data_IF_982318348794
#
_entry.id   IF_982318348794
#
_cell.length_a   1.000
_cell.length_b   1.000
_cell.length_c   1.000
_cell.angle_alpha   90.00
_cell.angle_beta   90.00
_cell.angle_gamma   90.00
#
_symmetry.space_group_name_H-M   'P 1'
#
loop_
_entity.id
_entity.type
_entity.pdbx_description
1 polymer ?
#
# COMPACT_ATOMS: atom_id res chain seq x y z
N UNK A 1 -64.37 48.62 21.15
CA UNK A 1 -63.17 48.23 21.54
C UNK A 1 -62.81 46.87 21.49
N UNK A 2 -62.60 46.35 19.97
CA UNK A 2 -62.19 45.01 19.61
C UNK A 2 -60.70 44.44 20.15
N UNK A 3 -60.57 43.85 21.22
CA UNK A 3 -59.38 43.26 22.03
C UNK A 3 -58.79 42.07 20.73
N UNK A 4 -60.04 41.38 19.68
CA UNK A 4 -59.53 40.00 19.04
C UNK A 4 -57.95 40.42 18.10
N UNK A 5 -58.65 41.72 17.69
CA UNK A 5 -57.24 42.36 15.89
C UNK A 5 -55.47 41.99 16.54
N UNK A 6 -55.40 42.50 18.50
CA UNK A 6 -54.34 43.02 18.46
C UNK A 6 -53.79 41.61 18.80
N UNK A 7 -54.41 40.40 19.11
CA UNK A 7 -53.59 39.18 19.54
C UNK A 7 -53.26 38.58 18.16
N UNK A 8 -53.60 38.43 17.03
CA UNK A 8 -53.14 38.00 15.99
C UNK A 8 -51.93 38.12 15.35
N UNK A 9 -51.66 39.83 15.39
CA UNK A 9 -50.54 40.67 14.88
C UNK A 9 -49.30 40.25 15.85
N UNK A 10 -49.67 40.03 17.16
CA UNK A 10 -48.35 39.71 18.27
C UNK A 10 -48.04 38.36 17.79
N UNK A 11 -49.08 37.37 17.98
CA UNK A 11 -48.30 35.87 17.09
C UNK A 11 -47.44 35.76 16.06
N UNK A 12 -47.86 36.24 14.70
CA UNK A 12 -46.96 36.94 13.33
C UNK A 12 -46.02 37.28 13.73
N UNK A 13 -46.05 38.42 14.74
CA UNK A 13 -44.34 39.10 14.35
C UNK A 13 -43.81 37.64 15.31
N UNK A 14 -44.08 37.40 16.29
CA UNK A 14 -43.26 36.31 16.79
C UNK A 14 -42.92 35.23 16.37
N UNK A 15 -43.63 34.86 15.49
CA UNK A 15 -43.51 33.32 14.45
C UNK A 15 -42.26 33.85 13.40
N UNK A 16 -42.01 35.05 12.60
CA UNK A 16 -41.44 35.31 11.82
C UNK A 16 -40.08 35.98 12.54
N UNK A 17 -39.90 36.60 13.43
CA UNK A 17 -38.91 36.53 14.33
C UNK A 17 -38.02 35.66 14.72
N UNK A 18 -39.10 34.43 15.36
CA UNK A 18 -38.10 33.16 15.68
C UNK A 18 -37.50 32.32 14.51
N UNK A 19 -38.17 32.32 13.20
CA UNK A 19 -37.68 31.90 11.57
C UNK A 19 -36.35 32.67 11.26
N UNK A 20 -36.70 33.89 11.35
CA UNK A 20 -35.19 34.76 11.03
C UNK A 20 -34.18 34.60 11.40
N UNK A 21 -34.60 34.41 12.93
CA UNK A 21 -33.24 34.38 13.69
C UNK A 21 -32.72 32.54 13.70
N UNK A 22 -33.89 31.37 13.64
CA UNK A 22 -32.98 30.00 13.09
C UNK A 22 -32.22 30.40 11.75
N UNK A 23 -33.06 30.88 10.65
CA UNK A 23 -32.08 31.23 9.29
C UNK A 23 -30.61 31.93 9.65
N UNK A 24 -30.22 33.26 10.62
CA UNK A 24 -29.11 33.71 10.56
C UNK A 24 -28.41 32.72 11.14
N UNK A 25 -28.79 31.92 12.61
CA UNK A 25 -27.98 31.20 13.15
C UNK A 25 -27.80 29.93 12.17
N UNK A 26 -28.45 28.89 11.06
CA UNK A 26 -28.28 28.48 10.09
C UNK A 26 -26.85 28.75 9.38
N UNK A 27 -26.63 30.32 8.87
CA UNK A 27 -25.98 30.56 8.05
C UNK A 27 -24.34 31.20 8.63
N UNK A 28 -24.96 30.97 9.70
CA UNK A 28 -23.57 31.14 11.01
C UNK A 28 -22.60 30.03 10.85
N UNK A 29 -23.72 28.90 11.20
CA UNK A 29 -23.29 27.67 10.89
C UNK A 29 -22.59 27.15 9.74
N UNK A 30 -23.28 27.68 9.04
CA UNK A 30 -22.46 27.02 7.31
C UNK A 30 -21.38 28.09 6.66
N UNK A 31 -21.15 29.21 7.67
CA UNK A 31 -20.21 30.34 7.54
C UNK A 31 -18.99 29.42 8.36
N UNK A 32 -18.92 28.86 9.43
CA UNK A 32 -17.62 28.38 10.01
C UNK A 32 -17.74 27.04 9.53
N UNK A 33 -18.35 26.48 9.03
CA UNK A 33 -18.24 25.33 8.69
C UNK A 33 -16.92 25.18 7.21
N UNK A 34 -17.40 26.37 6.37
CA UNK A 34 -16.88 26.77 5.20
C UNK A 34 -15.54 26.80 5.87
N UNK A 35 -15.16 28.22 6.92
CA UNK A 35 -13.72 28.53 7.32
C UNK A 35 -13.04 27.00 7.62
N UNK A 36 -13.72 26.29 8.65
CA UNK A 36 -12.92 25.19 8.95
C UNK A 36 -12.22 24.34 8.06
N UNK A 37 -13.20 24.01 6.71
CA UNK A 37 -12.72 22.90 6.05
C UNK A 37 -11.43 24.07 4.61
N UNK A 38 -11.53 25.13 4.83
CA UNK A 38 -10.53 25.75 4.07
C UNK A 38 -9.15 26.00 4.84
N UNK A 39 -9.55 25.91 6.28
CA UNK A 39 -8.27 25.67 7.49
C UNK A 39 -7.86 24.74 7.20
N UNK A 40 -8.67 23.54 6.85
CA UNK A 40 -7.85 22.06 7.08
C UNK A 40 -7.17 21.61 5.82
N UNK A 41 -7.51 22.50 4.59
CA UNK A 41 -7.01 22.66 3.20
C UNK A 41 -5.53 22.92 3.96
N UNK A 42 -5.45 24.33 3.96
CA UNK A 42 -4.04 24.59 4.60
C UNK A 42 -3.09 23.80 5.14
N UNK A 43 -3.90 22.80 6.82
CA UNK A 43 -3.04 22.72 7.28
C UNK A 43 -2.49 21.10 6.55
N UNK A 44 -3.47 20.78 6.08
CA UNK A 44 -3.17 19.64 4.99
C UNK A 44 -1.71 19.42 4.38
N UNK A 45 -1.91 21.32 3.12
CA UNK A 45 -0.62 21.39 2.48
C UNK A 45 0.71 22.10 3.48
N UNK A 46 0.40 22.70 4.71
CA UNK A 46 1.58 22.21 5.55
C UNK A 46 2.30 21.19 5.74
N UNK A 47 1.28 19.68 5.89
CA UNK A 47 1.81 18.69 6.24
C UNK A 47 2.57 17.79 5.43
N UNK A 48 1.64 18.13 3.88
CA UNK A 48 2.39 17.77 2.71
C UNK A 48 4.13 18.47 2.85
N UNK A 49 4.44 19.39 2.58
CA UNK A 49 4.98 20.09 2.40
C UNK A 49 6.23 19.91 3.50
N UNK A 50 5.83 19.51 5.04
CA UNK A 50 6.82 18.97 5.90
C UNK A 50 7.27 17.56 5.54
N UNK A 51 6.19 17.06 5.11
CA UNK A 51 6.85 15.36 4.80
C UNK A 51 7.56 15.00 3.41
N UNK A 52 7.38 15.97 2.77
CA UNK A 52 8.32 16.14 1.21
C UNK A 52 9.92 16.87 1.83
N UNK A 53 10.43 17.53 3.76
CA UNK A 53 11.19 17.61 4.06
C UNK A 53 11.51 16.94 4.75
N UNK A 54 10.93 15.60 4.87
CA UNK A 54 11.71 14.60 5.47
C UNK A 54 10.83 14.84 7.05
N UNK A 55 10.30 15.94 7.59
CA UNK A 55 9.91 16.55 9.20
C UNK A 55 8.55 15.44 9.20
N UNK A 56 8.74 14.11 9.60
CA UNK A 56 7.68 13.55 9.52
C UNK A 56 6.84 13.85 10.83
N UNK A 57 7.32 13.87 11.83
CA UNK A 57 6.58 14.05 13.10
C UNK A 57 6.12 15.79 12.68
N UNK A 58 6.60 16.93 12.28
CA UNK A 58 5.41 17.68 11.99
C UNK A 58 4.89 17.69 11.12
N UNK A 59 4.69 16.76 10.23
CA UNK A 59 3.66 16.49 9.17
C UNK A 59 2.61 15.80 9.79
N UNK A 60 2.79 14.78 10.64
CA UNK A 60 1.99 14.23 11.73
C UNK A 60 0.67 14.98 12.40
N UNK A 61 1.39 16.49 13.28
CA UNK A 61 1.00 17.68 13.98
C UNK A 61 0.15 18.04 12.87
N UNK A 62 0.51 18.34 11.57
CA UNK A 62 -0.52 19.70 10.42
C UNK A 62 -1.43 18.23 10.09
N UNK A 63 -1.44 17.27 9.69
CA UNK A 63 -2.00 16.23 9.20
C UNK A 63 -3.28 15.86 10.54
N UNK A 64 -2.87 15.64 11.79
CA UNK A 64 -3.64 15.62 13.02
C UNK A 64 -4.95 16.95 13.00
N UNK A 65 -3.66 18.21 12.96
CA UNK A 65 -4.78 19.37 12.84
C UNK A 65 -5.96 19.49 11.56
N UNK A 66 -5.54 19.29 10.51
CA UNK A 66 -6.57 19.14 9.46
C UNK A 66 -7.68 18.20 9.59
N UNK A 67 -7.37 16.85 9.78
CA UNK A 67 -8.33 16.17 10.76
C UNK A 67 -9.66 16.73 11.62
N UNK A 68 -8.91 17.41 12.37
CA UNK A 68 -9.50 18.21 13.60
C UNK A 68 -10.46 19.10 13.10
N UNK A 69 -9.88 19.67 11.82
CA UNK A 69 -10.53 21.04 11.34
C UNK A 69 -11.73 20.54 10.46
N UNK A 70 -11.69 19.23 9.77
CA UNK A 70 -12.30 18.28 8.47
C UNK A 70 -12.22 17.29 9.14
N UNK A 71 -13.18 16.41 9.68
CA UNK A 71 -13.20 15.14 10.51
C UNK A 71 -13.76 14.67 8.95
N UNK A 72 -14.33 15.17 8.04
CA UNK A 72 -14.86 14.35 6.76
C UNK A 72 -13.33 14.44 5.55
N UNK A 73 -12.45 14.63 5.54
CA UNK A 73 -11.09 14.88 4.67
C UNK A 73 -10.27 13.87 5.13
N UNK A 74 -11.03 12.67 4.10
CA UNK A 74 -10.35 11.57 4.58
C UNK A 74 -8.78 11.16 3.90
N UNK A 75 -8.61 12.21 2.80
CA UNK A 75 -7.51 12.32 2.56
C UNK A 75 -6.35 12.75 3.11
N UNK A 76 -6.50 13.46 4.48
CA UNK A 76 -5.91 14.28 5.73
C UNK A 76 -5.70 12.84 6.44
N UNK A 77 -6.70 11.81 6.90
CA UNK A 77 -6.54 10.99 7.45
C UNK A 77 -5.85 10.02 6.67
N UNK A 78 -5.63 10.18 5.42
CA UNK A 78 -4.41 9.12 4.23
C UNK A 78 -2.91 9.64 4.93
N UNK A 79 -2.71 10.69 4.55
CA UNK A 79 -1.94 11.09 5.01
C UNK A 79 -0.71 11.19 5.97
N UNK A 80 -1.88 11.23 7.01
CA UNK A 80 -1.76 11.07 8.42
C UNK A 80 -1.37 9.62 8.43
N UNK A 81 -2.11 8.95 8.21
CA UNK A 81 -1.46 7.17 8.27
C UNK A 81 0.22 7.32 7.23
N UNK A 82 0.04 7.84 6.25
CA UNK A 82 1.28 7.74 5.68
C UNK A 82 2.97 7.93 6.34
N UNK A 83 2.47 9.58 7.39
CA UNK A 83 3.05 10.22 7.87
C UNK A 83 3.43 9.29 9.43
N UNK A 84 2.54 8.70 10.12
CA UNK A 84 3.00 7.73 10.77
C UNK A 84 3.50 6.75 10.54
N UNK A 85 3.62 5.66 9.22
CA UNK A 85 4.35 4.70 8.58
C UNK A 85 5.76 5.01 8.57
N UNK A 86 6.09 6.54 8.19
CA UNK A 86 7.08 6.54 8.06
C UNK A 86 8.09 7.19 9.13
N UNK A 87 7.37 6.99 10.29
CA UNK A 87 8.10 7.13 11.60
C UNK A 87 8.40 5.02 12.46
N UNK A 88 7.72 4.71 11.27
CA UNK A 88 7.39 3.04 12.10
C UNK A 88 8.93 2.48 11.96
N UNK A 89 9.54 2.07 12.40
CA UNK A 89 10.84 1.46 12.48
C UNK A 89 10.49 -0.55 12.40
N UNK A 90 10.68 -1.35 11.23
CA UNK A 90 10.54 -2.39 10.88
C UNK A 90 11.41 -3.54 11.90
N UNK A 91 10.50 -4.03 12.73
CA UNK A 91 11.76 -4.71 13.72
C UNK A 91 11.99 -4.25 15.17
N UNK A 92 11.61 -2.81 15.20
CA UNK A 92 11.46 -2.31 16.36
C UNK A 92 10.35 -2.78 17.48
N UNK A 93 10.77 -2.56 18.79
CA UNK A 93 10.05 -3.38 19.82
C UNK A 93 9.80 -2.06 20.87
N UNK A 94 10.28 -0.90 20.30
CA UNK A 94 9.85 0.09 21.53
C UNK A 94 8.06 0.71 21.17
N UNK A 95 7.95 1.65 22.83
CA UNK A 95 6.85 2.24 22.94
C UNK A 95 6.30 2.89 21.81
N UNK A 96 7.16 3.83 20.93
CA UNK A 96 7.01 4.91 20.21
C UNK A 96 6.97 4.10 18.73
N UNK A 97 7.78 3.35 18.21
CA UNK A 97 7.67 2.05 17.63
C UNK A 97 6.25 1.59 17.18
N UNK A 98 5.47 1.06 18.07
CA UNK A 98 4.31 0.56 18.62
C UNK A 98 3.30 1.83 18.47
N UNK A 99 3.21 2.85 18.89
CA UNK A 99 2.67 4.11 18.87
C UNK A 99 2.42 4.54 16.76
N UNK A 100 3.45 4.59 16.79
CA UNK A 100 3.47 4.63 15.18
C UNK A 100 2.59 3.88 14.04
N UNK A 101 2.99 2.66 14.62
CA UNK A 101 1.88 1.49 13.71
C UNK A 101 0.51 1.74 14.17
N UNK A 102 0.13 1.58 15.42
CA UNK A 102 -1.37 1.84 15.69
C UNK A 102 -2.26 2.96 15.39
N UNK A 103 -1.39 4.15 15.48
CA UNK A 103 -1.28 5.69 14.59
C UNK A 103 -1.87 4.86 13.07
N UNK A 104 -1.01 4.66 12.30
CA UNK A 104 -1.21 4.71 10.92
C UNK A 104 -1.89 3.38 10.99
N UNK A 105 -2.23 2.41 11.46
CA UNK A 105 -3.24 1.33 11.11
C UNK A 105 -5.01 1.69 11.90
N UNK A 106 -5.24 2.77 12.80
CA UNK A 106 -6.37 3.06 13.17
C UNK A 106 -6.59 4.25 11.90
N UNK A 107 -5.49 5.28 11.01
CA UNK A 107 -6.37 6.46 10.46
C UNK A 107 -6.42 6.09 9.12
N UNK A 108 -6.04 4.69 8.78
CA UNK A 108 -6.31 3.63 7.50
C UNK A 108 -7.38 3.00 7.44
N UNK A 109 -7.55 2.42 8.74
CA UNK A 109 -8.99 1.94 8.82
C UNK A 109 -10.03 2.49 8.81
N UNK A 110 -9.90 3.72 9.78
CA UNK A 110 -10.78 5.33 9.45
C UNK A 110 -11.40 5.92 7.93
N UNK A 111 -10.21 5.65 7.04
CA UNK A 111 -10.48 5.73 5.59
C UNK A 111 -11.09 4.75 4.69
N UNK A 112 -11.07 3.48 5.40
CA UNK A 112 -11.77 2.44 4.42
C UNK A 112 -13.01 2.31 5.36
N UNK A 113 -13.60 3.12 6.65
CA UNK A 113 -15.07 3.02 6.97
C UNK A 113 -15.55 3.92 6.73
N UNK A 114 -14.84 5.28 6.45
CA UNK A 114 -15.78 6.46 5.89
C UNK A 114 -15.44 7.22 4.85
N UNK A 115 -14.46 6.49 4.02
CA UNK A 115 -14.89 7.23 2.19
C UNK A 115 -15.48 6.49 1.47
N UNK A 116 -17.12 6.72 1.27
CA UNK A 116 -17.72 6.52 0.35
C UNK A 116 -17.93 6.51 -0.74
N UNK A 117 -16.60 7.81 -1.42
CA UNK A 117 -17.22 8.27 -2.29
C UNK A 117 -15.40 8.73 -3.36
N UNK A 118 -14.69 7.95 -3.05
CA UNK A 118 -13.07 8.90 -3.10
C UNK A 118 -12.41 6.81 -3.41
N UNK A 119 -13.05 6.18 -4.53
CA UNK A 119 -11.97 5.06 -4.65
C UNK A 119 -10.27 4.98 -4.98
N UNK A 120 -9.96 5.73 -5.36
CA UNK A 120 -8.06 6.36 -5.15
C UNK A 120 -7.97 6.26 -4.04
N UNK A 121 -8.39 7.15 -2.52
CA UNK A 121 -8.23 6.94 -1.35
C UNK A 121 -8.17 5.49 -0.35
N UNK A 122 -9.27 4.98 -0.86
CA UNK A 122 -9.65 3.58 -0.41
C UNK A 122 -8.25 2.64 -0.65
N UNK A 123 -7.95 2.28 -2.21
CA UNK A 123 -7.15 1.72 -2.78
C UNK A 123 -5.87 2.23 -1.98
N UNK A 124 -5.57 3.16 -2.00
CA UNK A 124 -4.16 3.89 -0.87
C UNK A 124 -3.72 3.31 -0.06
N UNK A 125 -5.14 3.54 0.88
CA UNK A 125 -5.35 3.32 2.31
C UNK A 125 -5.45 1.83 2.28
N UNK A 126 -5.92 0.92 1.45
CA UNK A 126 -6.14 -0.75 1.34
C UNK A 126 -4.13 -0.76 1.32
N UNK A 127 -3.64 -0.79 0.35
CA UNK A 127 -2.31 -0.98 -0.08
C UNK A 127 -1.02 -0.84 1.04
N UNK A 128 -1.78 0.51 1.90
CA UNK A 128 -0.61 0.96 3.04
C UNK A 128 -0.85 0.13 4.19
N UNK A 129 -2.01 -0.74 4.24
CA UNK A 129 -2.24 -1.28 5.31
C UNK A 129 -1.73 -2.95 5.23
N UNK A 130 -1.54 -3.36 4.01
CA UNK A 130 -1.01 -4.29 3.52
C UNK A 130 1.01 -4.15 3.46
N UNK A 131 1.16 -2.79 3.25
CA UNK A 131 2.63 -2.75 3.68
C UNK A 131 3.20 -2.67 4.88
N UNK A 132 2.11 -1.96 5.78
CA UNK A 132 2.27 -1.61 7.33
C UNK A 132 2.29 -3.26 7.71
N UNK A 133 1.11 -4.52 7.81
CA UNK A 133 0.95 -5.50 8.18
C UNK A 133 2.33 -6.32 7.99
N UNK A 134 2.94 -6.08 6.30
CA UNK A 134 4.36 -7.11 5.86
C UNK A 134 5.00 -6.36 6.96
N UNK A 135 5.33 -5.15 7.24
CA UNK A 135 6.67 -5.43 7.81
C UNK A 135 6.48 -5.39 9.25
N UNK A 136 5.56 -5.43 9.98
CA UNK A 136 5.30 -6.22 10.86
C UNK A 136 5.32 -7.33 11.06
N UNK A 137 5.42 -8.21 9.95
CA UNK A 137 5.42 -9.49 10.04
C UNK A 137 4.06 -10.26 10.28
N UNK A 138 3.11 -9.56 9.95
CA UNK A 138 1.66 -10.39 9.64
C UNK A 138 1.06 -10.99 8.65
N UNK A 139 1.66 -11.56 8.34
CA UNK A 139 1.87 -12.19 6.89
C UNK A 139 0.17 -12.31 6.07
N UNK A 140 -0.61 -13.02 7.03
CA UNK A 140 -2.14 -13.22 6.65
C UNK A 140 -2.71 -12.16 6.56
N UNK A 141 -2.75 -11.12 7.55
CA UNK A 141 -3.89 -9.61 7.57
C UNK A 141 -2.90 -8.82 6.33
N UNK A 142 -1.38 -8.66 6.01
CA UNK A 142 -1.07 -8.47 4.99
C UNK A 142 -1.64 -9.09 2.96
N UNK A 143 -1.41 -10.38 3.31
CA UNK A 143 -2.46 -11.25 2.31
C UNK A 143 -3.87 -10.86 2.00
N UNK A 144 -4.57 -10.71 3.09
CA UNK A 144 -5.88 -9.94 3.13
C UNK A 144 -5.82 -8.82 2.56
N UNK A 145 -5.48 -7.71 2.71
CA UNK A 145 -5.31 -6.38 2.21
C UNK A 145 -5.31 -6.40 0.93
N UNK A 146 -3.81 -7.18 0.44
CA UNK A 146 -3.58 -7.36 -0.88
C UNK A 146 -4.67 -7.82 -1.55
N UNK A 147 -5.26 -8.89 -1.38
CA UNK A 147 -6.33 -9.00 -2.19
C UNK A 147 -7.53 -8.35 -2.15
N UNK A 148 -7.91 -7.10 -1.06
CA UNK A 148 -8.59 -6.77 -1.19
C UNK A 148 -8.67 -5.74 -1.97
N UNK A 149 -7.00 -5.28 -2.02
CA UNK A 149 -6.27 -4.33 -3.24
C UNK A 149 -6.74 -5.00 -4.80
N UNK A 150 -6.43 -6.13 -4.88
CA UNK A 150 -6.84 -6.75 -6.06
C UNK A 150 -8.47 -7.14 -6.25
N UNK A 151 -9.14 -6.64 -5.63
CA UNK A 151 -10.97 -6.72 -5.73
C UNK A 151 -10.64 -5.24 -6.37
N UNK A 152 -10.15 -4.32 -5.72
CA UNK A 152 -10.53 -2.95 -5.76
C UNK A 152 -9.68 -2.61 -7.19
N UNK A 153 -8.75 -2.89 -7.57
CA UNK A 153 -8.02 -2.57 -8.76
C UNK A 153 -7.22 -4.17 -9.30
N UNK A 154 -7.95 -4.82 -10.22
CA UNK A 154 -7.25 -5.85 -10.36
C UNK A 154 -6.64 -5.71 -11.76
N UNK A 155 -6.00 -4.37 -12.44
CA UNK A 155 -5.32 -4.14 -13.18
C UNK A 155 -3.72 -3.85 -12.93
N UNK A 156 -3.80 -3.62 -11.41
CA UNK A 156 -2.53 -3.04 -11.12
C UNK A 156 -1.30 -4.19 -10.60
N UNK A 157 -0.43 -4.59 -11.20
CA UNK A 157 0.38 -5.46 -11.15
C UNK A 157 1.25 -5.66 -9.65
N UNK A 158 1.44 -4.59 -9.16
CA UNK A 158 1.95 -4.67 -8.00
C UNK A 158 0.95 -5.35 -6.77
N UNK A 159 -0.62 -5.35 -6.41
CA UNK A 159 -0.78 -5.90 -5.84
C UNK A 159 -0.83 -7.80 -5.83
N UNK A 160 -0.68 -8.25 -7.20
CA UNK A 160 -0.23 -9.13 -7.30
C UNK A 160 1.01 -9.97 -6.43
N UNK A 161 2.09 -8.68 -7.25
CA UNK A 161 3.56 -9.01 -6.97
C UNK A 161 3.40 -9.42 -5.48
N UNK A 162 2.90 -8.11 -4.46
CA UNK A 162 3.16 -8.08 -3.15
C UNK A 162 2.39 -9.56 -2.48
N UNK A 163 1.71 -10.03 -3.30
CA UNK A 163 0.90 -11.40 -2.47
C UNK A 163 2.24 -12.48 -2.80
N UNK A 164 2.97 -12.16 -3.52
CA UNK A 164 4.17 -13.44 -3.96
C UNK A 164 4.91 -13.17 -3.33
N UNK A 165 5.52 -12.01 -2.77
CA UNK A 165 6.48 -11.58 -2.12
C UNK A 165 6.17 -12.43 -0.26
N UNK A 166 4.69 -12.08 -0.50
CA UNK A 166 4.97 -12.53 0.98
C UNK A 166 4.98 -14.08 1.17
N UNK A 167 4.30 -14.73 0.12
CA UNK A 167 4.60 -16.28 0.08
C UNK A 167 6.13 -16.84 -0.23
N UNK A 168 6.75 -16.17 -1.08
CA UNK A 168 8.12 -16.33 -0.98
C UNK A 168 8.85 -16.13 -0.12
N UNK A 169 8.28 -15.56 1.58
CA UNK A 169 9.14 -14.72 2.33
C UNK A 169 8.58 -15.72 3.38
N UNK A 170 7.09 -16.70 3.39
CA UNK A 170 7.03 -17.48 4.25
C UNK A 170 7.47 -18.83 3.68
N UNK A 171 7.85 -19.33 2.80
CA UNK A 171 8.57 -20.29 1.97
C UNK A 171 9.98 -20.44 2.18
N UNK A 172 10.62 -19.18 2.59
CA UNK A 172 11.98 -19.04 1.75
C UNK A 172 12.74 -19.34 3.54
N UNK A 173 11.84 -18.81 4.41
CA UNK A 173 12.77 -19.25 5.91
C UNK A 173 12.74 -20.29 6.69
N UNK A 174 10.99 -21.03 6.59
CA UNK A 174 11.49 -22.89 7.02
C UNK A 174 12.63 -23.18 6.25
N UNK A 175 12.25 -23.11 4.78
CA UNK A 175 13.10 -23.88 3.79
C UNK A 175 15.08 -23.36 4.55
N UNK A 176 15.29 -22.30 4.65
CA UNK A 176 16.33 -22.06 4.93
C UNK A 176 17.34 -22.62 6.31
N UNK A 177 16.29 -22.57 7.41
CA UNK A 177 16.18 -22.94 8.61
C UNK A 177 16.61 -24.47 8.76
N UNK A 178 15.66 -25.46 7.67
CA UNK A 178 15.92 -26.67 7.91
C UNK A 178 17.28 -27.01 6.74
N UNK A 179 17.26 -26.38 5.75
CA UNK A 179 18.53 -26.74 5.04
C UNK A 179 20.24 -26.43 6.19
N UNK A 180 19.76 -25.55 6.72
CA UNK A 180 20.65 -25.06 7.71
C UNK A 180 20.83 -26.22 8.72
N UNK A 181 20.13 -26.61 9.27
CA UNK A 181 19.75 -28.02 10.19
C UNK A 181 20.53 -29.46 9.90
N UNK A 182 20.52 -29.10 7.83
CA UNK A 182 21.30 -30.40 7.54
C UNK A 182 23.03 -29.95 6.99
N UNK A 183 23.13 -28.65 7.65
CA UNK A 183 24.54 -28.02 6.71
C UNK A 183 24.73 -27.64 5.32
N UNK A 184 23.66 -28.06 4.68
CA UNK A 184 23.58 -27.87 3.23
C UNK A 184 23.97 -26.28 2.60
N UNK A 185 24.55 -26.03 2.14
CA UNK A 185 24.63 -24.61 1.51
C UNK A 185 23.35 -24.54 0.56
N UNK A 186 23.22 -23.10 -0.18
CA UNK A 186 21.67 -23.01 -0.86
C UNK A 186 21.98 -23.27 -1.91
N UNK A 187 22.80 -23.72 -3.13
CA UNK A 187 23.43 -24.88 -4.23
C UNK A 187 23.04 -26.85 -4.15
N UNK A 188 23.30 -26.90 -2.72
CA UNK A 188 23.12 -28.25 -2.80
C UNK A 188 21.83 -28.63 -2.87
N UNK A 189 21.80 -29.93 -3.33
CA UNK A 189 20.35 -30.40 -3.24
C UNK A 189 19.82 -31.23 -2.27
N UNK A 190 18.58 -30.69 -1.75
CA UNK A 190 17.87 -31.23 -0.42
C UNK A 190 17.85 -32.92 -0.71
N UNK A 191 18.54 -33.70 -0.25
CA UNK A 191 18.18 -35.15 -0.39
C UNK A 191 18.10 -35.89 0.75
N UNK A 192 17.28 -35.26 1.98
CA UNK A 192 16.85 -36.65 3.09
C UNK A 192 15.42 -36.19 2.69
N UNK A 193 14.65 -37.18 2.18
CA UNK A 193 13.17 -37.60 1.85
C UNK A 193 12.46 -36.97 2.84
N UNK A 194 12.66 -36.91 3.94
CA UNK A 194 11.39 -36.66 5.24
C UNK A 194 11.48 -35.47 5.20
N UNK A 195 12.63 -34.17 5.25
CA UNK A 195 13.12 -33.19 5.19
C UNK A 195 12.65 -32.85 4.03
N UNK A 196 12.34 -33.11 2.58
CA UNK A 196 11.46 -32.72 1.44
C UNK A 196 10.43 -32.91 1.50
N UNK A 197 9.57 -33.94 2.10
CA UNK A 197 8.41 -34.25 2.51
C UNK A 197 7.12 -33.35 3.61
N UNK A 198 8.60 -32.73 4.52
CA UNK A 198 7.88 -31.86 5.82
C UNK A 198 7.88 -30.27 4.89
N UNK A 199 8.92 -30.03 4.35
CA UNK A 199 9.05 -28.61 3.36
C UNK A 199 8.00 -28.64 2.29
N UNK A 200 7.54 -29.68 1.63
CA UNK A 200 6.89 -29.71 0.14
C UNK A 200 5.42 -29.13 1.15
N UNK A 201 4.93 -30.49 1.90
CA UNK A 201 3.68 -29.75 2.85
C UNK A 201 3.21 -28.10 3.68
N UNK A 202 4.25 -27.95 3.89
CA UNK A 202 4.06 -26.61 4.48
C UNK A 202 4.43 -25.60 3.51
N UNK A 203 5.23 -25.64 2.04
CA UNK A 203 5.21 -24.61 1.41
C UNK A 203 4.71 -24.55 0.01
N UNK A 204 3.99 -25.98 -0.46
CA UNK A 204 3.60 -26.23 -1.86
C UNK A 204 2.72 -25.22 -2.25
N UNK A 205 1.58 -24.83 -1.15
CA UNK A 205 0.34 -23.96 -1.99
C UNK A 205 0.97 -22.73 -1.69
N UNK A 206 1.87 -22.21 -1.38
CA UNK A 206 2.04 -21.06 -1.05
C UNK A 206 3.07 -20.88 -2.60
N UNK A 207 3.88 -21.28 -2.95
CA UNK A 207 4.89 -21.52 -3.70
C UNK A 207 3.74 -21.94 -4.97
N UNK A 208 2.79 -22.38 -5.22
CA UNK A 208 1.97 -21.93 -6.33
C UNK A 208 1.16 -21.25 -6.31
N UNK A 209 0.65 -20.40 -5.13
CA UNK A 209 0.14 -19.67 -5.28
C UNK A 209 0.89 -18.12 -5.68
N UNK A 210 2.07 -18.34 -5.23
CA UNK A 210 3.24 -17.08 -5.20
C UNK A 210 3.54 -17.08 -7.14
N UNK A 211 3.91 -18.47 -7.56
CA UNK A 211 3.80 -18.30 -9.36
C UNK A 211 2.93 -17.93 -9.87
N UNK A 212 1.58 -18.15 -9.40
CA UNK A 212 0.06 -17.77 -10.32
C UNK A 212 0.22 -16.19 -10.04
N UNK A 213 0.39 -15.70 -8.51
CA UNK A 213 0.21 -14.22 -9.10
C UNK A 213 1.49 -13.69 -9.46
N UNK A 214 2.77 -13.73 -9.87
CA UNK A 214 3.78 -13.47 -10.42
C UNK A 214 3.35 -13.42 -12.07
N UNK A 215 3.25 -14.75 -12.28
CA UNK A 215 2.81 -14.88 -13.56
C UNK A 215 1.54 -13.44 -14.10
N UNK A 216 0.27 -13.49 -13.30
CA UNK A 216 -0.31 -12.76 -13.18
C UNK A 216 0.33 -11.10 -13.52
N UNK A 217 1.28 -10.87 -12.22
CA UNK A 217 1.86 -9.35 -12.83
C UNK A 217 2.32 -9.46 -13.71
N UNK A 218 3.41 -10.63 -14.22
CA UNK A 218 3.74 -9.62 -16.03
C UNK A 218 3.29 -9.93 -16.68
N UNK A 219 1.88 -10.43 -16.44
CA UNK A 219 1.18 -10.30 -17.72
C UNK A 219 0.80 -9.03 -18.04
N UNK A 220 0.39 -8.52 -16.58
CA UNK A 220 -0.10 -7.46 -16.67
C UNK A 220 1.07 -5.95 -16.69
N UNK A 221 2.08 -6.03 -16.52
CA UNK A 221 3.59 -5.43 -16.97
C UNK A 221 4.33 -6.28 -17.33
N UNK A 222 4.30 -6.50 -18.56
CA UNK A 222 5.30 -7.64 -19.34
C UNK A 222 7.21 -7.29 -18.99
N UNK A 223 7.36 -5.71 -18.65
CA UNK A 223 8.41 -5.24 -18.44
C UNK A 223 8.61 -5.23 -16.73
N UNK A 224 7.98 -6.34 -16.15
CA UNK A 224 8.53 -5.99 -14.71
C UNK A 224 9.52 -7.15 -14.35
N UNK A 225 10.32 -6.65 -13.78
CA UNK A 225 11.80 -7.21 -14.16
C UNK A 225 12.09 -7.59 -12.18
N UNK A 226 11.11 -6.70 -11.02
CA UNK A 226 11.10 -7.55 -10.07
C UNK A 226 10.19 -8.72 -10.01
N UNK A 227 9.13 -8.55 -10.48
CA UNK A 227 8.71 -9.91 -10.79
C UNK A 227 8.91 -11.43 -11.47
N UNK A 228 9.86 -10.96 -12.56
CA UNK A 228 10.33 -11.99 -12.89
C UNK A 228 11.52 -12.72 -12.16
N UNK A 229 11.91 -11.45 -11.38
CA UNK A 229 13.21 -11.93 -10.46
C UNK A 229 12.78 -12.80 -9.33
N UNK A 230 11.38 -12.73 -8.87
CA UNK A 230 11.21 -13.31 -7.94
C UNK A 230 10.32 -14.30 -8.19
N UNK A 231 9.39 -14.56 -9.94
CA UNK A 231 9.54 -15.74 -10.43
C UNK A 231 10.46 -16.99 -10.67
N UNK A 232 11.44 -16.32 -10.72
CA UNK A 232 12.42 -17.26 -10.69
C UNK A 232 12.63 -17.62 -9.29
N UNK A 233 12.78 -16.50 -8.09
CA UNK A 233 12.64 -17.64 -6.73
C UNK A 233 11.67 -18.58 -6.39
N UNK A 234 10.78 -17.81 -6.77
CA UNK A 234 9.72 -19.42 -6.65
C UNK A 234 9.96 -20.48 -7.28
N UNK A 235 10.12 -20.56 -8.45
CA UNK A 235 10.49 -21.52 -9.58
C UNK A 235 11.84 -22.76 -8.76
N UNK A 236 12.88 -21.74 -8.09
CA UNK A 236 14.02 -22.49 -6.63
C UNK A 236 13.19 -22.70 -6.01
N UNK A 237 12.25 -22.23 -5.23
CA UNK A 237 11.51 -22.44 -4.13
C UNK A 237 10.72 -23.88 -4.25
N UNK A 238 10.33 -24.23 -5.47
CA UNK A 238 9.67 -25.26 -6.31
C UNK A 238 10.28 -26.65 -5.96
N UNK A 239 11.14 -26.63 -6.91
CA UNK A 239 12.46 -27.26 -7.58
C UNK A 239 13.08 -27.93 -6.11
N UNK A 240 13.11 -27.10 -4.95
CA UNK A 240 13.94 -27.90 -3.72
C UNK A 240 13.06 -28.55 -3.33
N UNK A 241 11.53 -28.46 -3.22
CA UNK A 241 10.55 -29.66 -3.02
C UNK A 241 9.38 -30.52 -3.65
N UNK A 242 10.41 -30.73 -4.75
CA UNK A 242 10.09 -32.10 -5.75
C UNK A 242 10.68 -33.79 -5.90
N UNK A 243 11.66 -33.53 -4.18
CA UNK A 243 11.65 -34.62 -3.38
C UNK A 243 12.38 -35.75 -4.42
N UNK A 244 11.75 -36.89 -4.43
CA UNK A 244 12.04 -38.02 -5.80
C UNK A 244 11.80 -37.79 -7.08
N UNK A 245 11.45 -36.59 -7.44
CA UNK A 245 11.09 -36.31 -9.03
C UNK A 245 12.17 -35.38 -9.38
N UNK A 246 12.96 -36.05 -10.06
CA UNK A 246 14.20 -35.23 -10.46
C UNK A 246 14.15 -34.43 -11.65
N UNK A 247 12.99 -34.69 -12.63
CA UNK A 247 12.93 -34.12 -13.64
C UNK A 247 11.55 -33.36 -13.66
N UNK A 248 10.69 -33.16 -12.34
CA UNK A 248 9.86 -31.92 -12.07
C UNK A 248 10.72 -31.04 -11.97
N UNK A 249 11.56 -31.44 -10.88
CA UNK A 249 13.01 -30.33 -10.50
C UNK A 249 13.76 -29.91 -11.43
N UNK A 250 14.13 -30.51 -12.59
CA UNK A 250 14.79 -29.93 -13.78
C UNK A 250 14.16 -28.94 -14.59
N UNK A 251 12.89 -29.27 -14.63
CA UNK A 251 12.06 -28.06 -15.22
C UNK A 251 11.95 -27.01 -14.60
N UNK A 252 11.80 -27.28 -13.15
CA UNK A 252 11.17 -25.73 -12.68
C UNK A 252 12.69 -24.95 -12.48
N UNK A 253 14.19 -25.89 -12.40
CA UNK A 253 15.49 -25.00 -12.76
C UNK A 253 15.43 -24.34 -14.30
N UNK A 254 15.02 -24.92 -15.24
CA UNK A 254 14.85 -24.26 -16.05
C UNK A 254 14.26 -23.39 -15.90
N UNK A 255 12.94 -23.49 -15.94
CA UNK A 255 11.63 -22.02 -15.58
C UNK A 255 12.45 -20.90 -14.83
N UNK A 256 13.49 -21.18 -13.97
CA UNK A 256 13.49 -20.24 -13.06
C UNK A 256 15.10 -19.17 -13.82
N UNK A 257 16.16 -20.40 -14.71
CA UNK A 257 17.18 -19.78 -15.25
C UNK A 257 16.14 -18.68 -16.46
N UNK A 258 15.23 -19.32 -17.53
CA UNK A 258 14.36 -18.24 -18.10
C UNK A 258 14.02 -17.02 -17.56
N UNK A 259 13.33 -17.13 -16.86
CA UNK A 259 13.36 -15.81 -15.74
C UNK A 259 14.55 -14.67 -15.63
N UNK A 260 15.53 -15.29 -15.01
CA UNK A 260 16.66 -14.94 -15.14
C UNK A 260 16.91 -14.08 -16.33
N UNK A 261 17.17 -14.56 -17.53
CA UNK A 261 17.56 -14.51 -18.91
C UNK A 261 16.59 -13.20 -19.42
N UNK A 262 15.53 -13.24 -18.68
CA UNK A 262 14.34 -12.24 -19.34
C UNK A 262 14.28 -10.89 -18.17
N UNK A 263 14.87 -11.29 -17.06
CA UNK A 263 15.00 -10.02 -16.17
C UNK A 263 16.10 -9.50 -16.29
N UNK A 264 17.22 -10.43 -17.13
CA UNK A 264 18.12 -9.14 -17.55
C UNK A 264 18.10 -8.73 -18.88
N UNK A 265 17.48 -9.03 -19.48
CA UNK A 265 16.94 -8.56 -21.06
C UNK A 265 16.24 -7.66 -20.74
N UNK A 266 15.22 -7.61 -19.64
CA UNK A 266 14.52 -6.63 -19.56
C UNK A 266 14.93 -5.24 -18.87
N UNK A 267 16.68 -5.73 -17.98
CA UNK A 267 17.26 -4.33 -17.38
C UNK A 267 17.55 -3.78 -18.36
N UNK A 268 18.69 -4.50 -19.40
CA UNK A 268 19.47 -3.81 -20.44
C UNK A 268 18.64 -2.96 -20.98
N UNK A 269 17.53 -3.38 -21.36
CA UNK A 269 16.70 -2.76 -22.46
C UNK A 269 15.64 -1.07 -21.72
N UNK A 270 15.69 -1.40 -20.52
CA UNK A 270 15.30 -0.14 -19.64
C UNK A 270 16.66 0.98 -19.39
N UNK A 271 17.83 0.28 -19.32
CA UNK A 271 18.71 0.93 -19.16
C UNK A 271 19.50 1.74 -20.51
N UNK A 272 19.07 1.04 -21.46
CA UNK A 272 19.54 1.22 -22.78
C UNK A 272 18.36 2.94 -23.11
N UNK A 273 16.91 2.33 -23.21
CA UNK A 273 16.16 3.76 -22.86
C UNK A 273 16.58 4.99 -21.84
N UNK A 274 17.02 4.75 -21.18
CA UNK A 274 17.32 5.53 -20.23
C UNK A 274 17.98 6.50 -20.72
N UNK A 275 19.25 5.80 -21.55
CA UNK A 275 20.54 6.45 -22.01
C UNK A 275 20.33 7.37 -23.52
N UNK A 276 19.22 6.80 -24.02
CA UNK A 276 18.52 7.80 -24.69
C UNK A 276 18.01 8.72 -24.54
N UNK A 277 17.17 8.48 -23.09
CA UNK A 277 16.32 9.91 -22.75
C UNK A 277 17.40 11.03 -22.70
N UNK A 278 18.54 10.56 -21.59
CA UNK A 278 19.79 11.31 -21.38
C UNK A 278 20.46 11.93 -22.35
N UNK A 279 20.64 11.13 -23.54
CA UNK A 279 21.72 11.31 -24.73
C UNK A 279 21.00 12.48 -25.88
N UNK A 280 19.51 12.75 -25.58
CA UNK A 280 19.15 14.34 -26.08
C UNK A 280 19.38 15.21 -25.22
N UNK A 281 21.06 16.42 -25.59
CA UNK A 281 21.07 17.25 -24.79
C UNK A 281 22.59 17.84 -25.78
N UNK A 282 21.92 18.63 -26.61
CA UNK A 282 22.21 19.65 -27.87
C UNK A 282 24.36 19.40 -28.39
N UNK A 283 24.20 20.09 -29.52
CA UNK A 283 25.16 20.63 -29.98
C UNK A 283 25.73 21.16 -29.50
N UNK A 284 27.46 21.67 -30.28
CA UNK A 284 28.23 22.37 -29.79
C UNK A 284 27.69 23.69 -29.56
N UNK A 285 26.34 24.19 -30.35
CA UNK A 285 25.84 25.63 -30.16
C UNK A 285 24.62 25.53 -29.34
N UNK A 286 24.25 24.83 -28.27
CA UNK A 286 23.27 24.32 -27.59
C UNK A 286 21.63 25.03 -28.59
N UNK A 287 21.39 24.18 -29.38
CA UNK A 287 19.83 24.09 -30.04
C UNK A 287 19.80 22.47 -29.46
N UNK A 288 18.84 22.80 -29.82
CA UNK A 288 17.86 21.47 -29.88
C UNK A 288 18.02 20.76 -31.64
N UNK A 289 18.47 19.25 -31.65
CA UNK A 289 18.73 18.68 -32.99
C UNK A 289 16.92 18.29 -32.86
N UNK A 290 16.16 18.19 -33.85
CA UNK A 290 15.29 17.34 -34.30
C UNK A 290 15.50 15.76 -34.58
#
# INVERSE_FOLDING_TARGET
MNRNAEYAHAGARTLIGKTLLALAALAMLAGLSGCNKLSARNQLNKGVQAYKASKFESAVQFFQKAKELDPELTVAKLYLATACVAQYVPGGDSPDNTRWADCAIEEYKRVLEEDKGNKNTVILATKGLASLYFNMKKFEEAKEYNRKAIDLDPNDPENYYSVAVIDWTQTYVPRMEKRGELGLKVTEPLKDKKVCAELRTLNMEKVEEGITMLQKAIDLRKDYDDAMAYLNLMYRERADIQCDDPAARDADLKLADEMVAKTMEVKKMKAEKAKEQTGIVLDEQGKPTQ
#
